data_IF_630620637858
#
_entry.id   IF_630620637858
#
_cell.length_a   1.000
_cell.length_b   1.000
_cell.length_c   1.000
_cell.angle_alpha   90.00
_cell.angle_beta   90.00
_cell.angle_gamma   90.00
#
_symmetry.space_group_name_H-M   'P 1'
#
loop_
_entity.id
_entity.type
_entity.pdbx_description
1 polymer ?
#
# COMPACT_ATOMS: atom_id res chain seq x y z
N UNK A 1 -1.17 11.48 32.72
CA UNK A 1 -0.38 11.48 31.98
C UNK A 1 0.55 11.56 33.04
N UNK A 2 1.50 10.08 33.31
CA UNK A 2 2.53 10.30 34.39
C UNK A 2 3.82 10.36 33.55
N UNK A 3 4.41 11.64 33.41
CA UNK A 3 5.51 12.19 32.64
C UNK A 3 7.23 11.15 33.03
N UNK A 4 6.93 10.15 34.15
CA UNK A 4 8.10 9.32 34.17
C UNK A 4 7.86 7.93 33.82
N UNK A 5 6.95 7.43 33.01
CA UNK A 5 6.95 6.48 31.77
C UNK A 5 7.45 6.43 31.09
N UNK A 6 8.28 5.67 30.88
CA UNK A 6 8.68 4.97 29.21
C UNK A 6 8.22 4.03 28.52
N UNK A 7 7.29 4.48 27.56
CA UNK A 7 6.58 3.69 27.18
C UNK A 7 6.58 2.64 26.04
N UNK A 8 6.26 1.55 25.90
CA UNK A 8 6.66 0.36 24.83
C UNK A 8 6.37 0.61 23.71
N UNK A 9 7.06 1.72 22.24
CA UNK A 9 6.37 1.61 21.05
C UNK A 9 6.54 0.06 20.45
N UNK A 10 5.77 0.68 19.35
CA UNK A 10 5.85 -0.50 18.09
C UNK A 10 7.07 -0.74 17.06
N UNK A 11 7.39 -1.43 16.69
CA UNK A 11 9.12 -1.04 15.74
C UNK A 11 8.14 -0.48 14.77
N UNK A 12 9.28 0.44 14.30
CA UNK A 12 8.94 1.60 12.94
C UNK A 12 8.86 0.53 12.04
N UNK A 13 7.60 1.36 11.05
CA UNK A 13 7.47 0.57 9.69
C UNK A 13 8.36 0.81 8.82
N UNK A 14 8.84 -0.55 7.98
CA UNK A 14 9.74 -0.33 6.68
C UNK A 14 8.57 -0.45 5.54
N UNK A 15 8.71 -0.07 4.35
CA UNK A 15 8.76 -0.12 3.26
C UNK A 15 8.08 -1.25 2.98
N UNK A 16 8.61 -2.31 3.59
CA UNK A 16 8.14 -3.81 3.17
C UNK A 16 6.74 -4.15 4.11
N UNK A 17 6.96 -3.36 5.33
CA UNK A 17 5.51 -3.34 5.85
C UNK A 17 3.90 -2.90 5.26
N UNK A 18 4.83 -2.15 4.67
CA UNK A 18 3.30 -1.58 3.59
C UNK A 18 3.02 -1.76 2.70
N UNK A 19 4.01 -2.50 1.67
CA UNK A 19 3.85 -2.54 0.17
C UNK A 19 3.55 -4.18 -0.78
N UNK A 20 4.53 -4.87 0.52
CA UNK A 20 4.62 -6.50 0.02
C UNK A 20 3.13 -7.33 -0.27
N UNK A 21 1.95 -6.86 0.08
CA UNK A 21 0.92 -7.68 -0.76
C UNK A 21 0.42 -6.82 -2.13
N UNK A 22 0.67 -5.82 -1.92
CA UNK A 22 0.24 -5.29 -3.61
C UNK A 22 0.55 -6.23 -4.84
N UNK A 23 -0.02 -6.34 -5.90
CA UNK A 23 0.08 -7.12 -7.05
C UNK A 23 1.43 -6.17 -7.80
N UNK A 24 1.82 -7.14 -8.36
CA UNK A 24 3.10 -6.33 -9.91
C UNK A 24 2.12 -6.08 -10.87
N UNK A 25 2.62 -4.38 -11.22
CA UNK A 25 2.33 -4.12 -12.32
C UNK A 25 2.92 -3.72 -13.49
N UNK A 26 2.67 -3.51 -14.56
CA UNK A 26 3.59 -2.44 -15.85
C UNK A 26 4.01 -1.43 -15.57
N UNK A 27 4.39 -0.73 -16.39
CA UNK A 27 4.60 0.73 -16.55
C UNK A 27 3.87 1.53 -17.00
N UNK A 28 2.59 0.80 -17.48
CA UNK A 28 1.40 1.22 -18.66
C UNK A 28 0.26 0.62 -17.71
N UNK A 29 0.38 0.02 -16.61
CA UNK A 29 -0.98 -0.27 -15.86
C UNK A 29 -2.26 1.05 -15.96
N UNK A 30 -3.37 1.08 -16.44
CA UNK A 30 -3.81 2.31 -17.09
C UNK A 30 -5.16 2.27 -16.15
N UNK A 31 -5.76 0.53 -15.32
CA UNK A 31 -6.89 0.39 -14.72
C UNK A 31 -6.46 0.86 -13.43
N UNK A 32 -7.86 2.02 -13.39
CA UNK A 32 -7.81 2.60 -11.60
C UNK A 32 -8.38 2.07 -10.09
N UNK A 33 -8.71 0.53 -11.23
CA UNK A 33 -9.90 -0.55 -9.81
C UNK A 33 -8.92 -1.74 -10.27
N UNK A 34 -8.35 -2.56 -9.71
CA UNK A 34 -7.87 -4.05 -9.72
C UNK A 34 -8.66 -5.03 -8.41
N UNK A 35 -8.28 -5.58 -8.49
CA UNK A 35 -8.22 -6.62 -7.39
C UNK A 35 -6.89 -6.91 -6.58
N UNK A 36 -7.01 -7.19 -5.47
CA UNK A 36 -6.03 -7.65 -4.38
C UNK A 36 -5.69 -9.45 -5.16
N UNK A 37 -4.61 -9.90 -5.23
CA UNK A 37 -4.37 -11.45 -5.85
C UNK A 37 -4.16 -12.24 -4.14
N UNK A 38 -3.86 -10.92 -3.12
CA UNK A 38 -3.24 -12.03 -2.41
C UNK A 38 -3.83 -10.93 -0.64
N UNK A 39 -3.58 -12.04 0.24
CA UNK A 39 -4.45 -11.16 1.70
C UNK A 39 -3.27 -10.46 2.27
N UNK A 40 -3.41 -9.65 3.33
CA UNK A 40 -2.65 -8.72 3.99
C UNK A 40 -1.41 -9.47 4.51
N UNK A 41 -0.76 -9.11 4.63
CA UNK A 41 1.42 -10.03 4.88
C UNK A 41 1.17 -9.60 6.64
N UNK A 42 1.13 -8.10 6.39
CA UNK A 42 1.76 -7.57 7.36
C UNK A 42 0.43 -6.43 8.31
N UNK A 43 0.36 -6.75 9.89
CA UNK A 43 -1.01 -5.87 10.31
C UNK A 43 -0.64 -4.44 9.94
N UNK A 44 0.08 -4.31 9.06
CA UNK A 44 -0.07 -2.44 8.76
C UNK A 44 -1.06 -2.77 7.20
N UNK A 45 -0.57 -3.61 6.64
CA UNK A 45 -1.52 -4.04 5.41
C UNK A 45 -3.03 -4.50 5.49
N UNK A 46 -3.34 -5.04 6.72
CA UNK A 46 -4.46 -5.30 7.37
C UNK A 46 -5.08 -4.21 7.80
N UNK A 47 -4.31 -3.11 8.69
CA UNK A 47 -5.18 -1.89 9.02
C UNK A 47 -5.71 -1.08 7.65
N UNK A 48 -4.60 -0.63 6.78
CA UNK A 48 -5.34 0.27 5.36
C UNK A 48 -5.93 -0.34 4.85
N UNK A 49 -6.45 -1.82 4.73
CA UNK A 49 -7.19 -2.84 3.81
C UNK A 49 -8.37 -2.52 4.79
N UNK A 50 -9.05 -1.96 5.81
CA UNK A 50 -10.30 -1.88 6.36
C UNK A 50 -11.27 -1.55 5.95
N UNK A 51 -12.59 -1.90 5.93
CA UNK A 51 -13.85 -1.36 5.73
C UNK A 51 -13.92 -0.24 6.24
N UNK A 52 -14.73 0.68 5.55
CA UNK A 52 -15.27 2.00 6.28
C UNK A 52 -16.00 2.19 7.46
N UNK A 53 -16.60 1.25 7.57
CA UNK A 53 -17.29 0.89 8.88
C UNK A 53 -16.44 0.74 10.00
N UNK A 54 -15.39 -0.55 9.43
CA UNK A 54 -14.01 -0.85 10.64
C UNK A 54 -13.08 0.02 10.86
N UNK A 55 -13.33 1.11 10.01
CA UNK A 55 -12.56 2.26 10.84
C UNK A 55 -13.59 3.62 11.27
N UNK A 56 -14.80 3.13 11.26
CA UNK A 56 -15.63 4.12 12.23
C UNK A 56 -16.09 5.22 11.17
N UNK A 57 -15.72 5.21 9.52
CA UNK A 57 -15.69 5.80 8.83
C UNK A 57 -17.52 6.13 8.28
N UNK A 58 -18.60 6.88 8.41
CA UNK A 58 -19.85 6.86 8.13
C UNK A 58 -20.23 7.35 7.76
N UNK A 59 -19.66 8.40 6.32
CA UNK A 59 -19.53 8.97 5.15
C UNK A 59 -20.61 8.30 4.79
N UNK A 60 -20.89 7.26 4.18
CA UNK A 60 -22.00 6.74 3.39
C UNK A 60 -23.21 6.16 4.31
N UNK A 61 -23.43 6.38 5.66
CA UNK A 61 -24.14 5.46 6.40
C UNK A 61 -24.16 4.23 6.62
N UNK A 62 -25.15 3.22 6.56
CA UNK A 62 -25.27 2.17 6.84
C UNK A 62 -24.73 1.10 5.66
N UNK A 63 -24.73 1.97 4.56
CA UNK A 63 -24.17 1.32 3.02
C UNK A 63 -22.51 1.37 3.10
N UNK A 64 -22.39 -0.01 2.32
CA UNK A 64 -20.90 -0.10 1.40
C UNK A 64 -21.07 0.82 1.22
N UNK A 65 -19.23 1.55 0.89
CA UNK A 65 -18.89 2.89 0.24
C UNK A 65 -18.81 2.02 -0.91
N UNK A 66 -18.09 3.23 -2.21
CA UNK A 66 -17.98 2.39 -3.46
C UNK A 66 -16.50 2.00 -3.17
N UNK A 67 -15.65 1.03 -3.70
CA UNK A 67 -14.86 0.55 -3.85
C UNK A 67 -14.48 -0.57 -2.84
N UNK A 68 -14.97 -0.88 -2.18
CA UNK A 68 -15.33 -1.84 -0.50
C UNK A 68 -14.30 -3.14 -1.31
N UNK A 69 -13.05 -3.74 -0.73
CA UNK A 69 -12.74 -4.60 -0.64
C UNK A 69 -11.60 -4.79 -1.96
N UNK A 70 -11.40 -3.61 -3.03
CA UNK A 70 -10.92 -3.13 -4.35
C UNK A 70 -9.74 -2.61 -4.14
N UNK A 71 -8.56 -2.63 -4.84
CA UNK A 71 -7.30 -1.87 -5.01
C UNK A 71 -7.13 -0.59 -5.89
N UNK A 72 -7.52 0.26 -5.78
CA UNK A 72 -7.51 1.85 -6.13
C UNK A 72 -6.41 2.53 -6.42
N UNK A 73 -6.19 2.86 -7.52
CA UNK A 73 -5.15 4.35 -7.75
C UNK A 73 -3.81 3.18 -7.89
N UNK A 74 -3.53 2.08 -8.20
CA UNK A 74 -2.36 1.38 -8.20
C UNK A 74 -1.48 1.63 -9.52
N UNK A 75 -1.67 2.53 -10.17
CA UNK A 75 -1.09 3.24 -11.42
C UNK A 75 0.27 4.03 -11.35
N UNK A 76 1.25 3.42 -11.33
CA UNK A 76 2.43 4.44 -11.90
C UNK A 76 2.50 5.58 -12.63
N UNK A 77 3.06 6.41 -12.68
CA UNK A 77 3.62 6.94 -13.18
C UNK A 77 4.43 6.98 -14.92
N UNK A 78 3.65 6.27 -15.91
CA UNK A 78 3.65 6.16 -17.36
C UNK A 78 5.21 6.45 -18.18
N UNK A 79 6.33 5.85 -17.28
CA UNK A 79 7.88 6.49 -18.42
C UNK A 79 7.34 6.67 -19.59
N UNK A 80 8.14 7.32 -19.95
CA UNK A 80 8.50 7.43 -21.99
C UNK A 80 9.41 6.55 -22.08
N UNK A 81 9.87 6.27 -22.83
CA UNK A 81 10.28 4.65 -23.63
C UNK A 81 11.96 4.78 -23.23
N UNK A 82 12.35 6.40 -23.30
CA UNK A 82 14.22 5.93 -22.64
C UNK A 82 14.17 6.07 -20.85
N UNK A 83 13.33 6.43 -20.57
CA UNK A 83 12.95 6.40 -19.02
C UNK A 83 13.10 5.25 -18.10
N UNK A 84 12.03 4.55 -18.89
CA UNK A 84 11.29 2.79 -18.76
C UNK A 84 12.73 1.92 -19.04
N UNK A 85 13.37 2.97 -20.30
CA UNK A 85 14.76 1.48 -20.22
C UNK A 85 15.76 1.46 -19.48
N UNK A 86 16.18 2.94 -19.06
CA UNK A 86 16.82 3.19 -18.13
C UNK A 86 16.56 2.46 -16.62
N UNK A 87 15.43 2.66 -16.27
CA UNK A 87 14.37 2.07 -15.49
C UNK A 87 15.06 0.55 -14.95
N UNK A 88 14.75 -0.06 -16.28
CA UNK A 88 14.91 -1.71 -16.25
C UNK A 88 16.68 -2.32 -16.61
N UNK A 89 17.66 -1.27 -16.32
CA UNK A 89 19.05 -1.63 -15.83
C UNK A 89 19.49 -1.37 -14.80
N UNK A 90 18.87 -1.10 -13.61
CA UNK A 90 19.12 -0.59 -12.29
C UNK A 90 19.05 -1.89 -11.89
N UNK A 91 20.12 -2.11 -10.97
CA UNK A 91 20.53 -3.61 -10.55
C UNK A 91 19.07 -3.66 -9.28
N UNK A 92 18.86 -4.65 -8.83
CA UNK A 92 17.68 -4.75 -8.20
C UNK A 92 18.15 -4.97 -6.38
N UNK A 93 19.15 -4.52 -6.27
CA UNK A 93 20.18 -4.54 -4.85
C UNK A 93 20.60 -3.67 -3.75
N UNK A 94 20.48 -3.33 -2.73
CA UNK A 94 20.60 -2.43 -1.51
C UNK A 94 22.16 -1.96 -1.88
N UNK A 95 22.39 -1.01 -2.69
CA UNK A 95 23.65 -0.64 -2.69
C UNK A 95 24.56 -0.35 -1.07
N UNK A 96 25.03 -1.27 -0.60
CA UNK A 96 25.74 -1.46 0.96
C UNK A 96 25.77 0.31 0.53
N UNK A 97 25.61 1.01 1.90
CA UNK A 97 26.52 1.74 2.60
C UNK A 97 27.48 2.02 3.76
#
# INVERSE_FOLDING_TARGET
>A
YDEIQNPTLKNALVLEDAISDLPKVGNDQADDVMEYLVKPKTEFQRYIRLSRKEMLDYSFGDKTGPGEGTLMDHCPLRLNKDDYERVKRIPFEKVGG
#
